data_IF_782571877219
#
_entry.id   IF_782571877219
#
_cell.length_a   1.000
_cell.length_b   1.000
_cell.length_c   1.000
_cell.angle_alpha   90.00
_cell.angle_beta   90.00
_cell.angle_gamma   90.00
#
_symmetry.space_group_name_H-M   'P 1'
#
loop_
_entity.id
_entity.type
_entity.pdbx_description
1 polymer ?
#
# COMPACT_ATOMS: atom_id res chain seq x y z
N UNK A 1 11.33 -15.14 -49.57
CA UNK A 1 11.27 -14.04 -49.36
C UNK A 1 9.86 -14.02 -48.44
N UNK A 2 8.78 -14.24 -48.50
CA UNK A 2 7.31 -13.54 -47.99
C UNK A 2 7.18 -14.32 -46.64
N UNK A 3 7.50 -15.52 -46.29
CA UNK A 3 7.95 -16.12 -45.25
C UNK A 3 7.81 -15.05 -43.90
N UNK A 4 9.09 -14.78 -43.71
CA UNK A 4 9.72 -13.69 -42.60
C UNK A 4 8.90 -12.54 -42.53
N UNK A 5 8.49 -11.84 -43.84
CA UNK A 5 7.88 -10.68 -43.13
C UNK A 5 6.55 -10.62 -42.60
N UNK A 6 5.53 -12.34 -42.42
CA UNK A 6 4.71 -12.36 -41.49
C UNK A 6 4.87 -12.45 -40.20
N UNK A 7 5.88 -13.55 -39.94
CA UNK A 7 6.08 -13.85 -39.12
C UNK A 7 6.92 -12.50 -37.72
N UNK A 8 7.48 -11.61 -38.57
CA UNK A 8 7.88 -10.35 -38.18
C UNK A 8 6.67 -9.21 -37.83
N UNK A 9 5.38 -9.42 -38.71
CA UNK A 9 4.28 -8.73 -38.28
C UNK A 9 3.04 -9.06 -37.45
N UNK A 10 3.59 -10.66 -36.84
CA UNK A 10 2.71 -11.43 -35.83
C UNK A 10 3.12 -11.10 -34.55
N UNK A 11 4.51 -10.80 -34.70
CA UNK A 11 6.22 -10.70 -33.43
C UNK A 11 5.30 -9.16 -32.97
N UNK A 12 5.55 -8.37 -33.72
CA UNK A 12 4.90 -6.65 -33.81
C UNK A 12 3.09 -6.70 -32.87
N UNK A 13 2.38 -7.55 -33.56
CA UNK A 13 0.90 -7.15 -32.85
C UNK A 13 1.00 -7.99 -31.61
N UNK A 14 1.74 -8.89 -31.62
CA UNK A 14 2.11 -9.59 -30.05
C UNK A 14 2.41 -8.80 -29.31
N UNK A 15 3.80 -7.81 -29.94
CA UNK A 15 4.33 -6.65 -28.91
C UNK A 15 3.50 -5.37 -28.46
N UNK A 16 2.58 -5.55 -29.62
CA UNK A 16 1.45 -3.87 -29.06
C UNK A 16 0.82 -4.10 -27.58
N UNK A 17 1.22 -4.55 -26.87
CA UNK A 17 0.40 -4.84 -25.11
C UNK A 17 -0.11 -3.73 -25.25
N UNK A 18 -1.12 -3.00 -24.40
CA UNK A 18 -2.18 -1.60 -24.67
C UNK A 18 -0.93 -1.23 -23.46
N UNK A 19 -1.15 0.30 -23.54
CA UNK A 19 -0.41 0.99 -22.59
C UNK A 19 -1.35 1.13 -21.72
N UNK A 20 -0.60 0.50 -20.15
CA UNK A 20 -1.59 0.36 -18.86
C UNK A 20 -2.11 1.60 -18.26
N UNK A 21 -1.79 2.82 -19.39
CA UNK A 21 -1.92 4.08 -18.62
C UNK A 21 -3.63 4.41 -18.16
N UNK A 22 -4.73 3.87 -18.52
CA UNK A 22 -6.05 3.87 -18.75
C UNK A 22 -6.69 2.99 -17.50
N UNK A 23 -5.57 2.02 -17.34
CA UNK A 23 -6.05 0.95 -16.18
C UNK A 23 -5.42 1.28 -14.92
N UNK A 24 -4.53 1.98 -14.81
CA UNK A 24 -3.78 2.76 -13.91
C UNK A 24 -4.76 4.27 -13.18
N UNK A 25 -5.34 4.64 -14.16
CA UNK A 25 -5.67 6.28 -13.55
C UNK A 25 -6.94 5.73 -13.00
N UNK A 26 -7.65 4.78 -14.02
CA UNK A 26 -9.05 4.49 -13.26
C UNK A 26 -8.89 3.99 -11.97
N UNK A 27 -7.98 3.10 -11.87
CA UNK A 27 -7.83 2.03 -10.44
C UNK A 27 -7.45 2.88 -9.33
N UNK A 28 -6.53 4.16 -9.46
CA UNK A 28 -6.01 4.96 -9.13
C UNK A 28 -7.44 5.82 -8.08
N UNK A 29 -8.06 6.17 -9.22
CA UNK A 29 -9.28 7.31 -8.98
C UNK A 29 -10.54 6.74 -8.42
N UNK A 30 -10.69 5.67 -8.75
CA UNK A 30 -11.76 4.53 -8.25
C UNK A 30 -11.40 4.30 -6.60
N UNK A 31 -9.75 4.00 -6.28
CA UNK A 31 -9.42 3.63 -4.92
C UNK A 31 -9.71 5.16 -4.17
N UNK A 32 -8.98 5.88 -4.94
CA UNK A 32 -9.03 7.26 -3.96
C UNK A 32 -10.05 7.84 -4.00
N UNK A 33 -11.07 8.01 -4.36
CA UNK A 33 -12.50 8.32 -4.25
C UNK A 33 -13.27 7.17 -3.03
N UNK A 34 -13.36 6.14 -3.09
CA UNK A 34 -13.63 4.95 -2.25
C UNK A 34 -13.06 5.25 -0.84
N UNK A 35 -11.59 5.63 -0.66
CA UNK A 35 -10.79 5.51 0.57
C UNK A 35 -11.33 6.71 1.27
N UNK A 36 -11.51 7.85 0.34
CA UNK A 36 -12.19 9.58 0.76
C UNK A 36 -13.47 9.23 1.33
N UNK A 37 -14.06 8.28 0.49
CA UNK A 37 -16.07 8.66 1.35
C UNK A 37 -16.27 7.69 2.73
N UNK A 38 -14.65 6.89 2.66
CA UNK A 38 -15.14 5.63 3.82
C UNK A 38 -14.55 6.60 4.57
N UNK A 39 -13.46 7.02 4.88
CA UNK A 39 -12.75 8.37 5.61
C UNK A 39 -13.30 9.00 6.24
N UNK A 40 -14.44 9.82 5.18
CA UNK A 40 -15.08 11.14 5.87
C UNK A 40 -16.45 10.24 6.31
N UNK A 41 -17.09 9.29 5.95
CA UNK A 41 -17.84 8.51 6.71
C UNK A 41 -17.08 8.05 8.28
N UNK A 42 -16.30 7.26 8.14
CA UNK A 42 -15.80 7.08 9.66
C UNK A 42 -15.31 8.37 10.27
N UNK A 43 -15.03 9.35 10.24
CA UNK A 43 -15.14 10.70 10.82
C UNK A 43 -16.19 11.24 11.37
N UNK A 44 -17.52 11.16 10.49
CA UNK A 44 -18.92 11.46 10.90
C UNK A 44 -19.17 10.68 11.81
N UNK A 45 -19.23 9.64 11.62
CA UNK A 45 -19.99 8.05 12.40
C UNK A 45 -18.89 8.67 13.60
N UNK A 46 -17.58 8.73 13.83
CA UNK A 46 -17.58 9.57 15.24
C UNK A 46 -17.36 10.49 15.83
N UNK A 47 -16.92 11.53 15.16
CA UNK A 47 -18.11 13.13 15.68
C UNK A 47 -19.26 12.82 16.04
N UNK A 48 -20.14 12.09 15.69
CA UNK A 48 -21.65 11.83 16.00
C UNK A 48 -21.62 10.72 17.20
N UNK A 49 -21.17 9.63 17.26
CA UNK A 49 -21.16 8.86 18.29
C UNK A 49 -20.47 9.50 19.61
N UNK A 50 -18.95 9.76 19.93
CA UNK A 50 -18.48 9.88 20.29
C UNK A 50 -17.88 11.10 20.76
N UNK A 51 -17.92 12.18 19.78
CA UNK A 51 -17.46 13.18 20.39
C UNK A 51 -16.12 13.50 19.89
N UNK A 52 -15.30 12.81 20.00
CA UNK A 52 -13.75 13.30 20.40
C UNK A 52 -13.22 12.03 19.10
N UNK A 53 -11.84 12.30 18.54
CA UNK A 53 -11.40 11.68 17.57
C UNK A 53 -9.78 11.41 18.73
N UNK A 54 -9.98 9.61 18.20
CA UNK A 54 -8.79 8.85 18.70
C UNK A 54 -7.26 9.00 18.28
N UNK A 55 -6.49 8.43 18.88
CA UNK A 55 -5.09 7.75 17.97
C UNK A 55 -5.04 7.42 16.78
N UNK A 56 -6.15 6.33 16.86
CA UNK A 56 -6.60 5.64 15.67
C UNK A 56 -7.46 6.34 14.62
N UNK A 57 -8.35 7.40 14.94
CA UNK A 57 -8.34 8.01 13.57
C UNK A 57 -7.55 9.15 13.28
N UNK A 58 -6.22 9.61 13.99
CA UNK A 58 -5.34 10.47 13.47
C UNK A 58 -4.38 9.61 12.60
N UNK A 59 -4.36 8.21 12.79
CA UNK A 59 -3.72 7.17 12.14
C UNK A 59 -4.38 7.45 10.83
N UNK A 60 -5.47 6.52 11.05
CA UNK A 60 -6.19 6.59 9.53
C UNK A 60 -6.08 7.92 8.59
N UNK A 61 -6.10 9.03 8.95
CA UNK A 61 -6.05 10.30 8.15
C UNK A 61 -4.91 10.58 7.51
N UNK A 62 -3.68 10.18 8.64
CA UNK A 62 -2.65 9.98 7.68
C UNK A 62 -2.36 9.58 7.23
N UNK A 63 -3.11 8.17 7.20
CA UNK A 63 -3.17 6.98 5.95
C UNK A 63 -3.56 7.25 4.49
N UNK A 64 -4.95 8.07 4.92
CA UNK A 64 -5.63 8.20 3.49
C UNK A 64 -4.83 9.72 2.96
N UNK A 65 -4.31 11.01 3.44
CA UNK A 65 -3.81 11.67 2.95
C UNK A 65 -2.26 11.19 2.22
N UNK A 66 -2.01 10.27 2.51
CA UNK A 66 -0.56 9.79 1.97
C UNK A 66 -1.31 9.16 0.74
N UNK A 67 -1.93 7.74 0.72
CA UNK A 67 -2.80 7.61 -0.57
C UNK A 67 -3.59 8.84 -1.61
N UNK A 68 -3.93 9.75 -1.37
CA UNK A 68 -4.38 10.83 -2.27
C UNK A 68 -3.29 11.27 -2.92
N UNK A 69 -1.63 11.84 -1.88
CA UNK A 69 -0.55 12.24 -2.35
C UNK A 69 0.00 11.38 -3.16
N UNK A 70 -0.11 9.74 -3.17
CA UNK A 70 0.77 9.12 -3.83
C UNK A 70 -0.19 8.64 -5.20
N UNK A 71 -1.65 9.02 -4.97
CA UNK A 71 -2.22 8.17 -6.09
C UNK A 71 -2.24 9.45 -7.11
N UNK A 72 -2.24 10.81 -6.73
CA UNK A 72 -2.23 12.09 -7.17
C UNK A 72 -1.13 12.29 -7.96
N UNK A 73 0.26 11.75 -7.16
CA UNK A 73 1.46 11.80 -7.74
C UNK A 73 1.76 10.69 -8.82
N UNK A 74 1.00 9.82 -8.73
CA UNK A 74 0.95 8.53 -9.79
C UNK A 74 0.23 8.44 -11.38
N UNK A 75 -1.00 9.41 -10.70
CA UNK A 75 -1.75 9.78 -12.34
C UNK A 75 -0.60 10.81 -12.86
N UNK A 76 0.05 11.81 -12.56
CA UNK A 76 1.04 12.62 -13.19
C UNK A 76 2.06 12.18 -13.16
N UNK A 77 2.57 10.82 -12.83
CA UNK A 77 3.55 10.40 -13.57
C UNK A 77 3.26 9.67 -14.83
N UNK A 78 1.78 8.71 -15.23
CA UNK A 78 1.20 9.03 -16.59
C UNK A 78 1.28 9.43 -17.58
N UNK A 79 1.52 10.62 -17.27
CA UNK A 79 1.60 11.98 -18.52
C UNK A 79 3.40 11.85 -18.59
N UNK A 80 4.21 11.69 -17.95
CA UNK A 80 5.58 11.42 -17.70
C UNK A 80 6.20 10.09 -18.56
N UNK A 81 5.12 8.73 -19.02
CA UNK A 81 5.38 7.85 -19.23
C UNK A 81 5.86 7.07 -18.62
N UNK A 82 4.83 7.11 -17.10
CA UNK A 82 4.68 5.54 -15.97
C UNK A 82 3.49 4.83 -16.58
N UNK A 83 3.66 3.51 -16.88
CA UNK A 83 2.69 2.34 -17.58
C UNK A 83 2.68 2.48 -18.75
N UNK A 84 3.67 2.96 -19.36
CA UNK A 84 4.05 2.33 -20.77
C UNK A 84 5.17 1.55 -21.01
N UNK A 85 5.42 0.80 -22.04
CA UNK A 85 6.45 -0.22 -22.33
C UNK A 85 8.27 0.58 -22.10
N UNK A 86 8.79 -0.34 -22.01
CA UNK A 86 10.32 0.35 -21.57
C UNK A 86 10.47 1.02 -22.74
N UNK A 87 10.54 0.54 -23.62
CA UNK A 87 10.75 1.11 -25.39
C UNK A 87 9.64 2.08 -26.18
N UNK A 88 9.36 2.92 -25.15
CA UNK A 88 7.97 3.72 -25.55
C UNK A 88 8.73 4.75 -24.49
N UNK A 89 9.28 4.57 -23.90
CA UNK A 89 8.98 5.96 -22.82
C UNK A 89 10.52 6.64 -23.60
N UNK A 90 9.92 7.96 -23.15
CA UNK A 90 10.91 8.87 -23.36
C UNK A 90 11.73 9.05 -22.25
N UNK A 91 13.81 8.72 -22.77
CA UNK A 91 14.79 8.58 -21.93
C UNK A 91 15.16 9.99 -20.86
N UNK A 92 14.40 10.99 -21.34
CA UNK A 92 14.92 12.08 -21.08
C UNK A 92 14.00 12.33 -19.30
N UNK A 93 12.73 11.76 -19.55
CA UNK A 93 11.55 11.67 -17.94
C UNK A 93 12.42 10.00 -17.57
N UNK A 94 12.76 9.12 -17.92
CA UNK A 94 13.16 7.72 -17.17
C UNK A 94 13.41 8.51 -15.69
N UNK A 95 15.04 9.01 -15.60
CA UNK A 95 15.07 9.74 -14.32
C UNK A 95 14.49 10.24 -13.55
N UNK A 96 13.78 11.06 -13.82
CA UNK A 96 11.71 11.66 -12.97
C UNK A 96 10.98 10.42 -12.78
N UNK A 97 11.11 9.66 -13.84
CA UNK A 97 10.08 8.48 -13.54
C UNK A 97 10.19 7.47 -12.19
N UNK A 98 11.37 6.68 -12.23
CA UNK A 98 12.36 6.56 -11.10
C UNK A 98 12.63 7.08 -9.74
N UNK A 99 12.93 8.36 -9.59
CA UNK A 99 12.73 8.81 -8.85
C UNK A 99 11.30 8.68 -8.13
N UNK A 100 10.27 9.03 -8.83
CA UNK A 100 9.22 9.20 -8.40
C UNK A 100 8.75 7.97 -7.93
N UNK A 101 8.88 6.58 -8.67
CA UNK A 101 8.30 5.36 -7.94
C UNK A 101 9.26 4.96 -7.00
N UNK A 102 10.64 5.31 -6.72
CA UNK A 102 10.75 4.99 -5.53
C UNK A 102 10.50 6.07 -4.18
N UNK A 103 10.00 7.05 -4.41
CA UNK A 103 9.52 7.82 -3.75
C UNK A 103 7.94 7.15 -3.51
N UNK A 104 7.16 6.13 -3.94
CA UNK A 104 6.34 5.85 -3.78
C UNK A 104 6.23 4.35 -3.17
N UNK A 105 7.70 3.91 -3.56
CA UNK A 105 7.61 2.85 -2.58
C UNK A 105 7.63 3.10 -1.16
N UNK A 106 8.51 4.13 -0.96
CA UNK A 106 8.93 4.23 0.39
C UNK A 106 7.61 5.03 1.10
N UNK A 107 6.95 5.53 0.12
CA UNK A 107 5.31 5.92 0.73
C UNK A 107 4.59 4.75 1.40
N UNK A 108 4.58 4.06 0.19
CA UNK A 108 3.77 2.88 -0.04
C UNK A 108 4.23 1.86 1.24
N UNK A 109 5.12 2.00 1.99
CA UNK A 109 5.36 1.28 2.79
C UNK A 109 5.21 2.06 4.46
N UNK A 110 5.06 3.17 4.46
CA UNK A 110 4.57 3.97 5.64
C UNK A 110 2.84 3.79 5.24
N UNK A 111 2.32 4.10 4.47
CA UNK A 111 0.96 4.00 4.23
C UNK A 111 0.25 2.67 4.61
N UNK A 112 0.89 1.43 4.15
CA UNK A 112 0.11 0.03 4.70
C UNK A 112 0.39 -0.03 6.13
N UNK A 113 1.51 0.16 6.80
CA UNK A 113 1.73 0.12 8.18
C UNK A 113 1.32 1.03 9.03
N UNK A 114 0.47 2.14 8.44
CA UNK A 114 -0.29 3.32 9.32
C UNK A 114 -1.62 2.78 9.28
N UNK A 115 -2.39 2.22 8.43
CA UNK A 115 -3.50 1.18 8.12
C UNK A 115 -3.50 0.35 8.53
N UNK A 116 -2.37 -0.62 9.37
CA UNK A 116 -2.57 -1.70 10.14
C UNK A 116 -2.64 -1.13 11.80
N UNK A 117 -1.56 -0.37 11.84
CA UNK A 117 -1.43 0.39 12.87
C UNK A 117 -3.24 1.16 13.28
N UNK A 118 -3.60 1.64 12.85
CA UNK A 118 -4.99 1.85 12.67
C UNK A 118 -6.05 1.07 13.32
N UNK A 119 -5.98 0.11 12.44
CA UNK A 119 -6.70 -1.16 13.08
C UNK A 119 -6.36 -1.40 14.32
N UNK A 120 -5.14 -1.72 14.51
CA UNK A 120 -4.50 -2.39 15.95
C UNK A 120 -4.88 -1.59 17.40
N UNK A 121 -4.98 -0.02 16.76
CA UNK A 121 -5.40 1.07 18.35
C UNK A 121 -6.61 0.92 18.39
N UNK A 122 -7.39 0.75 16.47
CA UNK A 122 -9.33 0.49 16.88
C UNK A 122 -9.57 -0.80 17.81
N UNK A 123 -8.51 -1.70 17.93
CA UNK A 123 -8.97 -2.67 18.34
C UNK A 123 -8.92 -3.21 20.19
N UNK A 124 -7.69 -2.11 20.58
CA UNK A 124 -7.07 -1.68 21.80
C UNK A 124 -8.32 -1.24 22.04
N UNK A 125 -8.45 0.09 21.54
CA UNK A 125 -10.20 0.13 21.91
C UNK A 125 -11.62 -0.22 22.63
N UNK A 126 -11.28 -1.33 21.91
CA UNK A 126 -12.75 -2.17 21.46
C UNK A 126 -12.74 -2.84 22.62
N UNK A 127 -11.87 -3.48 22.97
CA UNK A 127 -11.38 -4.76 23.73
C UNK A 127 -10.43 -4.23 24.75
N UNK A 128 -11.08 -4.20 26.44
CA UNK A 128 -10.32 -3.78 27.49
C UNK A 128 -9.66 -4.82 28.63
N UNK A 129 -9.24 -5.99 28.02
CA UNK A 129 -8.96 -7.22 28.19
C UNK A 129 -7.34 -7.50 28.84
N UNK A 130 -7.17 -7.46 30.24
CA UNK A 130 -5.07 -6.84 29.92
C UNK A 130 -4.52 -7.80 29.60
N UNK A 131 -4.91 -9.01 28.88
CA UNK A 131 -4.19 -9.91 27.85
C UNK A 131 -4.07 -9.47 26.46
N UNK A 132 -5.16 -8.91 26.34
CA UNK A 132 -5.15 -8.37 24.70
C UNK A 132 -4.65 -7.13 24.87
N UNK A 133 -4.59 -5.92 25.69
CA UNK A 133 -4.07 -4.58 25.73
C UNK A 133 -2.39 -4.99 25.42
N UNK A 134 -1.87 -6.14 26.22
CA UNK A 134 -0.64 -6.67 26.03
C UNK A 134 -0.44 -6.88 24.27
N UNK A 135 -1.32 -7.86 23.82
CA UNK A 135 -1.08 -8.08 22.68
C UNK A 135 -0.82 -7.05 21.55
N UNK A 136 -2.11 -5.98 21.61
CA UNK A 136 -1.88 -4.79 21.07
C UNK A 136 -1.09 -4.11 21.25
N UNK A 137 -0.04 -3.82 22.33
CA UNK A 137 1.33 -3.06 22.22
C UNK A 137 2.53 -3.73 21.57
N UNK A 138 2.72 -5.09 21.88
CA UNK A 138 2.94 -6.22 21.03
C UNK A 138 3.19 -5.98 19.68
N UNK A 139 2.35 -6.02 19.38
CA UNK A 139 1.95 -6.07 17.83
C UNK A 139 2.40 -5.02 16.93
N UNK A 140 2.04 -3.60 17.44
CA UNK A 140 2.15 -2.13 17.26
C UNK A 140 3.91 -2.05 17.33
N UNK A 141 4.51 -2.75 18.25
CA UNK A 141 5.94 -2.45 18.65
C UNK A 141 6.07 -3.50 17.03
N UNK A 142 5.79 -4.56 17.09
CA UNK A 142 6.34 -5.58 15.79
C UNK A 142 6.08 -4.73 14.00
N UNK A 143 4.91 -3.83 14.48
CA UNK A 143 4.75 -3.02 13.14
C UNK A 143 6.00 -2.02 12.84
N UNK A 144 6.03 -1.41 14.31
CA UNK A 144 6.93 -0.34 13.92
C UNK A 144 8.17 -0.88 14.00
N UNK A 145 8.73 -1.92 14.22
CA UNK A 145 10.46 -2.42 14.59
C UNK A 145 10.33 -2.99 13.24
N UNK A 146 9.39 -3.25 11.83
CA UNK A 146 8.97 -4.10 11.14
C UNK A 146 9.45 -2.98 9.91
N UNK A 147 8.57 -1.57 9.91
CA UNK A 147 8.91 -0.87 9.31
C UNK A 147 9.90 -0.25 8.90
N UNK A 148 10.67 0.06 10.76
CA UNK A 148 12.33 0.31 10.51
C UNK A 148 13.06 -0.70 9.86
N UNK A 149 13.12 -1.61 9.97
CA UNK A 149 13.80 -2.49 9.36
C UNK A 149 13.65 -2.67 7.53
N UNK A 150 12.52 -2.71 6.96
CA UNK A 150 12.13 -2.32 5.60
C UNK A 150 12.74 -0.91 4.99
N UNK A 151 12.47 0.62 5.48
CA UNK A 151 12.64 1.23 5.61
C UNK A 151 14.27 1.39 5.44
N UNK A 152 15.18 1.39 5.50
CA UNK A 152 16.82 1.49 5.23
C UNK A 152 16.86 1.01 4.28
N UNK A 153 16.66 -0.40 3.79
CA UNK A 153 17.23 -1.19 2.78
C UNK A 153 16.17 -0.72 1.25
N UNK A 154 15.33 -0.09 1.56
CA UNK A 154 13.85 0.14 0.15
C UNK A 154 14.87 1.72 0.37
N UNK A 155 15.48 2.95 1.59
CA UNK A 155 15.53 4.31 1.09
C UNK A 155 16.92 4.08 0.25
N UNK A 156 17.98 3.28 0.99
CA UNK A 156 19.16 2.73 0.61
C UNK A 156 19.67 1.50 -0.18
N UNK A 157 18.96 1.34 -1.15
CA UNK A 157 18.87 0.54 -2.22
C UNK A 157 20.09 0.35 -3.04
N UNK A 158 20.44 1.24 -3.63
CA UNK A 158 21.78 1.14 -3.77
C UNK A 158 22.70 2.00 -3.34
N UNK A 159 24.16 1.89 -3.70
CA UNK A 159 25.34 2.56 -3.57
C UNK A 159 25.78 2.89 -4.32
N UNK A 160 26.02 4.38 -5.00
CA UNK A 160 25.72 5.56 -4.44
C UNK A 160 24.26 5.41 -4.93
N UNK A 161 23.50 5.97 -3.66
CA UNK A 161 22.32 6.01 -3.96
C UNK A 161 21.57 7.19 -5.54
N UNK A 162 22.37 8.08 -5.89
CA UNK A 162 22.34 8.55 -7.37
C UNK A 162 22.04 7.16 -8.70
N UNK A 163 22.65 5.90 -8.17
CA UNK A 163 22.17 5.06 -9.00
C UNK A 163 21.04 4.55 -9.53
N UNK A 164 19.90 4.55 -8.44
CA UNK A 164 18.38 3.87 -8.20
C UNK A 164 17.69 4.79 -9.73
N UNK A 165 18.22 6.18 -9.96
CA UNK A 165 17.49 6.80 -10.99
C UNK A 165 18.40 7.27 -12.03
N UNK A 166 19.50 6.91 -12.11
CA UNK A 166 20.63 7.81 -13.25
C UNK A 166 21.48 6.15 -13.44
N UNK A 167 21.26 5.47 -14.69
CA UNK A 167 21.93 4.54 -15.12
C UNK A 167 23.32 4.64 -15.56
N UNK A 168 23.55 5.93 -15.80
CA UNK A 168 25.36 6.56 -16.01
C UNK A 168 26.17 6.36 -14.72
N UNK A 169 25.27 6.28 -13.90
CA UNK A 169 26.18 5.89 -12.22
C UNK A 169 26.67 4.45 -11.97
N UNK A 170 27.62 4.44 -12.00
CA UNK A 170 28.21 2.85 -11.86
C UNK A 170 28.07 2.32 -10.13
N UNK A 171 27.15 1.28 -9.85
CA UNK A 171 26.93 1.44 -8.42
C UNK A 171 25.68 0.22 -8.44
N UNK A 172 26.26 -0.09 -7.10
CA UNK A 172 25.95 -1.85 -6.50
C UNK A 172 24.39 -1.32 -5.77
N UNK A 173 23.38 -2.41 -6.15
CA UNK A 173 22.45 -1.96 -5.83
C UNK A 173 21.82 -3.68 -5.15
N UNK A 174 20.72 -3.71 -4.61
CA UNK A 174 20.06 -4.96 -3.57
C UNK A 174 19.06 -5.14 -4.17
N UNK A 175 18.57 -6.24 -4.78
CA UNK A 175 17.73 -7.11 -5.35
C UNK A 175 16.29 -6.27 -4.61
N UNK A 176 15.95 -5.38 -5.27
CA UNK A 176 14.26 -4.69 -4.88
C UNK A 176 13.33 -5.80 -5.01
N UNK A 177 13.09 -6.21 -6.16
CA UNK A 177 12.35 -7.09 -5.94
C UNK A 177 12.44 -8.14 -4.97
N UNK A 178 13.31 -8.74 -4.52
CA UNK A 178 13.34 -9.47 -3.02
C UNK A 178 13.21 -8.68 -1.99
N UNK A 179 13.52 -7.42 -2.03
CA UNK A 179 12.73 -6.60 -0.77
C UNK A 179 11.35 -6.79 -0.94
N UNK A 180 10.88 -6.42 -1.86
CA UNK A 180 9.59 -6.49 -2.06
C UNK A 180 8.54 -7.65 -2.06
N UNK A 181 9.19 -8.60 -2.31
CA UNK A 181 8.73 -10.09 -1.80
C UNK A 181 8.81 -9.86 -0.77
N UNK A 182 9.88 -9.73 0.14
CA UNK A 182 10.17 -10.25 1.57
C UNK A 182 9.24 -9.14 2.64
N UNK A 183 8.80 -8.35 2.34
CA UNK A 183 8.08 -6.58 2.54
C UNK A 183 6.78 -7.59 2.00
N UNK A 184 6.25 -8.53 1.05
CA UNK A 184 4.77 -9.14 1.04
C UNK A 184 4.45 -9.74 1.89
N UNK A 185 5.28 -10.83 1.78
CA UNK A 185 4.98 -11.88 2.49
C UNK A 185 4.43 -11.81 3.56
N UNK A 186 5.64 -10.69 4.42
CA UNK A 186 5.55 -10.88 5.85
C UNK A 186 4.97 -9.56 6.15
N UNK A 187 3.66 -8.93 5.19
CA UNK A 187 2.89 -7.98 5.19
C UNK A 187 1.32 -9.42 5.50
N UNK A 188 1.10 -10.31 4.69
CA UNK A 188 0.08 -11.22 4.37
C UNK A 188 -0.08 -11.79 5.83
N UNK A 189 1.43 -12.25 6.41
CA UNK A 189 1.10 -12.88 7.69
C UNK A 189 0.98 -11.77 8.70
N UNK A 190 0.96 -10.80 8.79
CA UNK A 190 0.24 -9.65 9.36
C UNK A 190 -1.23 -9.90 9.42
N UNK A 191 -2.02 -9.57 8.11
CA UNK A 191 -3.00 -9.77 7.85
C UNK A 191 -3.63 -10.91 8.36
N UNK A 192 -3.34 -11.96 8.13
CA UNK A 192 -4.13 -13.40 9.26
C UNK A 192 -3.62 -13.00 10.42
N UNK A 193 -3.01 -12.51 11.27
CA UNK A 193 -2.70 -12.23 12.57
C UNK A 193 -3.74 -11.32 12.90
N UNK A 194 -3.86 -10.16 12.19
CA UNK A 194 -4.91 -8.93 11.81
C UNK A 194 -6.50 -9.94 11.90
N UNK A 195 -6.87 -10.60 11.03
CA UNK A 195 -8.06 -11.46 10.53
C UNK A 195 -8.57 -12.14 11.72
N UNK A 196 -7.50 -13.09 12.53
CA UNK A 196 -7.30 -14.27 13.29
C UNK A 196 -7.65 -13.21 14.70
N UNK A 197 -6.66 -12.66 15.01
CA UNK A 197 -6.73 -11.68 16.34
C UNK A 197 -8.41 -11.57 17.31
N UNK A 198 -8.95 -10.65 15.95
CA UNK A 198 -10.18 -10.24 17.57
C UNK A 198 -11.39 -11.57 17.25
N UNK A 199 -11.10 -12.61 16.51
CA UNK A 199 -12.24 -14.13 16.39
C UNK A 199 -12.01 -14.77 18.03
N UNK A 200 -11.07 -15.07 18.55
CA UNK A 200 -11.14 -15.65 20.13
C UNK A 200 -12.39 -14.25 20.95
N UNK A 201 -11.52 -13.30 20.69
CA UNK A 201 -12.01 -11.89 22.18
C UNK A 201 -13.72 -11.88 21.49
N UNK A 202 -13.97 -11.85 20.30
CA UNK A 202 -15.55 -12.21 20.11
C UNK A 202 -16.57 -13.31 19.92
N UNK A 203 -16.31 -14.10 20.17
CA UNK A 203 -16.59 -15.22 20.87
C UNK A 203 -16.81 -15.50 21.83
N UNK A 204 -15.98 -14.57 22.89
CA UNK A 204 -16.26 -14.53 24.37
C UNK A 204 -17.44 -13.18 24.66
N UNK A 205 -17.45 -12.79 23.59
CA UNK A 205 -18.09 -10.97 23.79
C UNK A 205 -19.37 -11.03 23.05
N UNK A 206 -20.66 -10.88 23.80
CA UNK A 206 -22.29 -11.49 23.38
C UNK A 206 -22.77 -10.58 22.63
N UNK A 207 -21.91 -10.02 21.84
CA UNK A 207 -22.62 -9.22 20.38
C UNK A 207 -23.48 -9.75 19.52
N UNK A 208 -24.57 -8.66 19.35
CA UNK A 208 -25.29 -9.47 17.94
C UNK A 208 -24.73 -9.80 16.78
N UNK A 209 -25.35 -10.59 16.24
CA UNK A 209 -24.76 -11.81 15.00
C UNK A 209 -24.96 -10.28 13.86
N UNK A 210 -25.61 -9.36 13.95
CA UNK A 210 -25.04 -7.86 12.50
C UNK A 210 -23.92 -7.33 13.08
N UNK A 211 -23.73 -6.66 14.19
CA UNK A 211 -22.14 -6.57 14.15
C UNK A 211 -21.23 -7.40 14.60
N UNK A 212 -21.36 -8.72 14.68
CA UNK A 212 -20.17 -9.12 14.37
C UNK A 212 -20.19 -9.41 13.00
N UNK A 213 -20.84 -9.80 12.26
CA UNK A 213 -20.96 -9.93 10.32
C UNK A 213 -19.93 -8.86 10.08
N UNK A 214 -20.94 -7.13 10.00
CA UNK A 214 -19.95 -6.25 10.12
C UNK A 214 -18.89 -6.07 10.34
N UNK A 215 -18.16 -6.54 11.34
CA UNK A 215 -17.10 -6.11 11.71
C UNK A 215 -15.56 -7.69 10.91
N UNK A 216 -16.53 -8.34 11.14
CA UNK A 216 -15.65 -9.84 10.11
C UNK A 216 -15.34 -9.21 8.68
N UNK A 217 -16.29 -8.56 7.73
CA UNK A 217 -16.60 -7.83 6.51
C UNK A 217 -15.47 -6.40 6.56
N UNK A 218 -15.38 -5.65 7.70
CA UNK A 218 -14.53 -4.56 7.78
C UNK A 218 -13.53 -5.11 8.09
N UNK A 219 -12.82 -6.62 9.05
CA UNK A 219 -11.72 -6.68 8.64
C UNK A 219 -11.04 -7.28 7.31
N UNK A 220 -12.14 -8.14 6.55
CA UNK A 220 -11.69 -8.50 5.27
C UNK A 220 -11.74 -7.52 4.25
N UNK A 221 -11.94 -6.32 4.33
CA UNK A 221 -12.02 -5.31 3.36
C UNK A 221 -10.97 -4.35 3.81
N UNK A 222 -10.45 -4.34 5.14
CA UNK A 222 -10.13 -3.29 5.53
C UNK A 222 -8.06 -3.54 5.91
N UNK A 223 -8.16 -4.97 5.43
CA UNK A 223 -6.59 -5.73 5.38
C UNK A 223 -5.95 -5.45 4.30
N UNK A 224 -6.91 -5.80 2.99
CA UNK A 224 -6.40 -5.83 1.71
C UNK A 224 -6.15 -4.06 1.08
#
# INVERSE_FOLDING_TARGET
MYFHVDTLATICDDYDKPSRKAELIVLAAAGMTLATVMGALRCWSRLVTVRRLGWDDWTALAALILLLVMGSVGMVATKWGFGVHYWDSDIRLSRTIHQVFWAMEVGYLFNINLIKASIMLLYGRTFETTGWQTFVRYSLLFIAARTVAFMFPLIFQCKPLRAIWDPEVDGVCLNVSAIGFAGAACSIIQDFVLMIAPIPTLWRLQLPKTQRILLAVLFGFGSM
#
